data_IF_909817058869
#
_entry.id   IF_909817058869
#
_cell.length_a   1.000
_cell.length_b   1.000
_cell.length_c   1.000
_cell.angle_alpha   90.00
_cell.angle_beta   90.00
_cell.angle_gamma   90.00
#
_symmetry.space_group_name_H-M   'P 1'
#
loop_
_entity.id
_entity.type
_entity.pdbx_description
1 polymer ?
#
# COMPACT_ATOMS: atom_id res chain seq x y z
N UNK A 1 11.23 9.09 -29.86
CA UNK A 1 9.88 9.34 -29.77
C UNK A 1 9.04 9.15 -28.35
N UNK A 2 8.57 9.74 -27.84
CA UNK A 2 7.52 9.63 -26.26
C UNK A 2 6.66 8.73 -26.44
N UNK A 3 6.06 8.22 -25.05
CA UNK A 3 5.68 7.02 -25.14
C UNK A 3 4.05 7.47 -24.95
N UNK A 4 2.85 6.97 -25.56
CA UNK A 4 1.71 6.93 -25.53
C UNK A 4 1.16 5.55 -24.85
N UNK A 5 -0.40 5.50 -25.58
CA UNK A 5 -0.87 4.25 -24.94
C UNK A 5 -0.75 3.02 -25.51
N UNK A 6 -0.05 3.10 -26.75
CA UNK A 6 0.00 1.73 -27.78
C UNK A 6 1.64 1.56 -27.64
N UNK A 7 2.83 2.04 -27.08
CA UNK A 7 4.10 1.76 -26.59
C UNK A 7 4.28 1.88 -25.56
N UNK A 8 3.31 2.57 -24.41
CA UNK A 8 4.00 2.41 -23.12
C UNK A 8 4.90 1.35 -22.17
N UNK A 9 4.07 0.53 -22.26
CA UNK A 9 4.94 -0.97 -21.56
C UNK A 9 5.60 -1.35 -22.36
N UNK A 10 6.34 -1.80 -23.60
CA UNK A 10 7.25 -2.03 -24.23
C UNK A 10 8.34 -0.80 -23.72
N UNK A 11 8.04 0.19 -23.57
CA UNK A 11 8.96 1.17 -23.15
C UNK A 11 9.60 1.07 -22.11
N UNK A 12 8.81 1.09 -21.08
CA UNK A 12 8.39 0.78 -19.48
C UNK A 12 9.70 -0.07 -18.99
N UNK A 13 9.22 -1.64 -19.64
CA UNK A 13 10.01 -2.65 -19.57
C UNK A 13 11.55 -2.50 -20.22
N UNK A 14 11.92 -1.61 -21.09
CA UNK A 14 12.92 -0.93 -21.46
C UNK A 14 13.85 0.00 -20.38
N UNK A 15 13.21 0.41 -19.57
CA UNK A 15 13.57 1.23 -18.72
C UNK A 15 14.05 3.20 -18.90
N UNK A 16 13.34 2.92 -20.06
CA UNK A 16 12.55 4.55 -20.58
C UNK A 16 11.95 5.00 -19.33
N UNK A 17 12.60 6.20 -18.99
CA UNK A 17 12.09 7.35 -18.03
C UNK A 17 10.82 7.97 -18.54
N UNK A 18 10.39 8.41 -19.96
CA UNK A 18 9.04 8.95 -20.53
C UNK A 18 8.47 8.07 -20.39
N UNK A 19 8.21 6.78 -20.21
CA UNK A 19 6.85 5.97 -20.22
C UNK A 19 6.96 5.62 -18.67
N UNK A 20 7.60 5.95 -17.58
CA UNK A 20 6.81 5.86 -16.27
C UNK A 20 6.10 6.86 -16.17
N UNK A 21 6.74 8.24 -16.63
CA UNK A 21 5.60 9.66 -16.95
C UNK A 21 4.46 9.84 -17.12
N UNK A 22 4.22 8.55 -18.60
CA UNK A 22 3.25 8.36 -19.02
C UNK A 22 2.38 7.75 -17.83
N UNK A 23 2.77 6.25 -17.21
CA UNK A 23 1.62 5.70 -16.51
C UNK A 23 2.06 6.76 -15.30
N UNK A 24 2.72 7.18 -14.70
CA UNK A 24 2.08 7.99 -13.51
C UNK A 24 0.92 8.86 -14.02
N UNK A 25 1.02 9.92 -15.08
CA UNK A 25 -0.03 10.42 -15.72
C UNK A 25 -1.09 9.91 -15.74
N UNK A 26 -1.51 8.90 -16.24
CA UNK A 26 -2.52 7.81 -16.26
C UNK A 26 -2.72 7.28 -15.53
N UNK A 27 -2.05 6.84 -14.53
CA UNK A 27 -2.44 5.85 -13.03
C UNK A 27 -2.59 6.42 -11.91
N UNK A 28 -2.13 7.84 -11.58
CA UNK A 28 -2.14 8.52 -10.50
C UNK A 28 -3.18 8.58 -10.03
N UNK A 29 -4.48 8.92 -10.54
CA UNK A 29 -6.19 8.81 -9.80
C UNK A 29 -6.54 7.18 -9.46
N UNK A 30 -6.18 6.22 -10.32
CA UNK A 30 -6.56 5.21 -9.80
C UNK A 30 -5.46 4.73 -8.39
N UNK A 31 -4.44 5.00 -8.28
CA UNK A 31 -3.36 4.58 -7.42
C UNK A 31 -3.72 5.28 -6.08
N UNK A 32 -3.96 6.76 -6.73
CA UNK A 32 -4.27 7.39 -5.03
C UNK A 32 -5.82 6.65 -4.63
N UNK A 33 -6.39 7.07 -5.43
CA UNK A 33 -7.68 6.50 -4.96
C UNK A 33 -8.09 5.17 -4.22
N UNK A 34 -6.89 3.90 -4.72
CA UNK A 34 -6.56 2.63 -4.29
C UNK A 34 -5.84 2.99 -2.26
N UNK A 35 -5.12 3.22 -2.70
CA UNK A 35 -4.56 3.63 -1.68
C UNK A 35 -5.20 4.95 0.08
N UNK A 36 -5.81 5.48 -0.73
CA UNK A 36 -6.71 6.40 0.55
C UNK A 36 -7.87 5.76 0.75
N UNK A 37 -8.63 4.85 0.22
CA UNK A 37 -9.40 3.89 0.65
C UNK A 37 -9.09 3.14 1.65
N UNK A 38 -7.72 2.50 1.57
CA UNK A 38 -6.83 2.05 3.10
C UNK A 38 -6.12 2.62 4.36
N UNK A 39 -5.63 3.88 3.69
CA UNK A 39 -4.66 4.50 4.68
C UNK A 39 -5.07 6.11 4.86
N UNK A 40 -6.48 6.51 4.55
CA UNK A 40 -6.91 7.54 4.96
C UNK A 40 -7.80 7.92 5.93
N UNK A 41 -7.78 6.77 6.72
CA UNK A 41 -8.29 6.84 7.90
C UNK A 41 -6.97 7.72 9.42
N UNK A 42 -5.29 7.10 8.82
CA UNK A 42 -4.50 7.90 9.57
C UNK A 42 -4.37 9.09 9.43
N UNK A 43 -5.01 10.01 8.29
CA UNK A 43 -5.04 11.47 7.89
C UNK A 43 -3.51 11.85 7.59
N UNK A 44 -2.71 10.75 6.96
CA UNK A 44 -0.96 10.95 6.90
C UNK A 44 -0.90 11.27 5.57
N UNK A 45 -0.92 12.52 5.37
CA UNK A 45 -0.27 12.97 3.85
C UNK A 45 0.67 12.00 3.20
N UNK A 46 1.37 12.28 3.91
CA UNK A 46 3.33 11.47 4.07
C UNK A 46 3.06 10.25 3.47
N UNK A 47 2.10 9.59 4.98
CA UNK A 47 2.44 7.92 4.38
C UNK A 47 1.42 7.46 2.78
N UNK A 48 0.33 8.36 2.54
CA UNK A 48 -0.01 7.94 1.28
C UNK A 48 0.71 8.39 0.16
N UNK A 49 1.90 9.67 0.15
CA UNK A 49 2.56 9.93 -0.57
C UNK A 49 3.83 8.74 -0.53
N UNK A 50 4.52 8.47 0.05
CA UNK A 50 5.12 7.61 0.50
C UNK A 50 4.33 6.35 -0.27
N UNK A 51 3.33 5.67 -0.09
CA UNK A 51 2.58 4.55 -0.25
C UNK A 51 2.86 4.61 -2.06
N UNK A 52 2.12 6.10 -2.72
CA UNK A 52 2.17 5.89 -4.12
C UNK A 52 3.32 6.06 -4.75
N UNK A 53 4.93 6.57 -4.45
CA UNK A 53 5.81 6.83 -4.71
C UNK A 53 6.43 5.05 -4.62
N UNK A 54 6.48 4.14 -3.94
CA UNK A 54 6.43 2.77 -3.67
C UNK A 54 5.73 1.96 -4.93
N UNK A 55 4.25 2.29 -5.13
CA UNK A 55 3.54 1.34 -5.99
C UNK A 55 4.42 2.02 -7.46
N UNK A 56 4.87 3.04 -8.13
CA UNK A 56 5.09 3.25 -9.25
C UNK A 56 6.64 2.76 -9.18
N UNK A 57 7.25 2.90 -8.31
CA UNK A 57 8.60 2.18 -8.14
C UNK A 57 8.58 0.83 -8.09
N UNK A 58 7.50 0.38 -7.68
CA UNK A 58 7.38 -1.40 -8.20
C UNK A 58 6.92 -1.06 -9.34
N UNK A 59 6.22 -0.95 -9.74
CA UNK A 59 6.11 -1.27 -11.19
C UNK A 59 6.86 -0.55 -12.16
N UNK A 60 7.90 0.12 -12.23
CA UNK A 60 9.50 0.34 -12.73
C UNK A 60 9.99 -0.54 -12.51
N UNK A 61 10.53 -1.27 -11.65
CA UNK A 61 11.13 -2.29 -11.21
C UNK A 61 10.88 -4.01 -11.66
N UNK A 62 9.85 -4.10 -11.93
CA UNK A 62 9.09 -5.30 -11.75
C UNK A 62 8.29 -5.11 -13.58
N UNK A 63 8.44 -3.95 -14.40
CA UNK A 63 7.72 -3.99 -15.92
C UNK A 63 8.15 -4.86 -16.96
N UNK A 64 9.40 -5.48 -16.39
CA UNK A 64 9.49 -6.74 -17.45
C UNK A 64 8.84 -7.99 -17.16
N UNK A 65 8.19 -8.43 -15.85
CA UNK A 65 7.59 -9.23 -15.56
C UNK A 65 5.95 -9.16 -16.32
N UNK A 66 5.71 -7.96 -16.42
CA UNK A 66 4.34 -7.63 -17.53
C UNK A 66 4.11 -8.41 -18.17
N UNK A 67 3.22 -9.62 -18.67
CA UNK A 67 2.91 -9.86 -20.14
C UNK A 67 1.59 -10.29 -20.54
N UNK A 68 1.06 -8.59 -20.35
CA UNK A 68 -0.89 -8.37 -21.03
C UNK A 68 -0.41 -7.32 -20.98
N UNK A 69 -1.82 -7.11 -21.68
CA UNK A 69 -2.29 -5.73 -22.45
C UNK A 69 -2.71 -4.56 -21.54
N UNK A 70 -2.66 -3.28 -22.63
CA UNK A 70 -3.42 -2.23 -21.92
C UNK A 70 -4.05 -2.09 -20.45
N UNK A 71 -5.18 -3.40 -20.34
CA UNK A 71 -6.37 -3.36 -19.69
C UNK A 71 -5.94 -4.49 -18.32
N UNK A 72 -5.05 -5.52 -19.10
CA UNK A 72 -4.36 -6.27 -17.75
C UNK A 72 -3.62 -5.45 -17.12
N UNK A 73 -2.38 -4.40 -17.68
CA UNK A 73 -1.59 -3.53 -17.00
C UNK A 73 -2.21 -2.53 -16.09
N UNK A 74 -3.61 -1.97 -16.13
CA UNK A 74 -4.61 -1.24 -15.14
C UNK A 74 -4.78 -2.43 -14.34
N UNK A 75 -5.19 -3.19 -14.15
CA UNK A 75 -5.41 -4.50 -13.10
C UNK A 75 -4.38 -4.56 -12.43
N UNK A 76 -2.97 -4.84 -13.21
CA UNK A 76 -1.93 -5.10 -12.38
C UNK A 76 -1.33 -4.02 -11.74
N UNK A 77 -1.66 -3.27 -11.85
CA UNK A 77 -1.40 -2.13 -11.01
C UNK A 77 -1.99 -1.27 -9.89
N UNK A 78 -3.56 -1.86 -10.36
CA UNK A 78 -4.32 -1.71 -9.09
C UNK A 78 -3.75 -2.65 -8.15
N UNK A 79 -3.78 -4.08 -8.52
CA UNK A 79 -3.91 -4.97 -7.79
C UNK A 79 -2.13 -5.11 -6.60
N UNK A 80 -1.18 -4.44 -7.17
CA UNK A 80 0.70 -3.51 -6.85
C UNK A 80 0.08 -2.57 -5.75
N UNK A 81 -0.87 -1.91 -6.05
CA UNK A 81 -1.53 -0.54 -5.12
C UNK A 81 -2.19 -1.50 -3.89
N UNK A 82 -3.21 -2.10 -4.23
CA UNK A 82 -4.08 -2.84 -3.16
C UNK A 82 -2.71 -3.26 -2.51
N UNK A 83 -2.34 -4.27 -2.87
CA UNK A 83 -0.84 -5.09 -1.79
C UNK A 83 -0.29 -4.10 -1.17
N UNK A 84 0.26 -2.91 -1.55
CA UNK A 84 1.40 -1.91 -0.99
C UNK A 84 0.31 -1.11 -0.43
N UNK A 85 -0.97 -0.97 -0.30
CA UNK A 85 -1.50 -0.05 0.66
C UNK A 85 -1.72 -0.82 2.35
N UNK A 86 -1.95 -1.97 1.79
CA UNK A 86 -2.37 -2.87 3.07
C UNK A 86 -0.83 -3.43 3.89
N UNK A 87 -0.17 -3.45 2.83
CA UNK A 87 1.52 -3.85 3.71
C UNK A 87 1.84 -2.48 4.54
N UNK A 88 1.69 -1.05 3.76
CA UNK A 88 2.20 -0.11 4.37
C UNK A 88 0.94 0.41 5.54
N UNK A 89 -0.38 0.03 5.37
CA UNK A 89 -1.22 -0.27 6.90
C UNK A 89 -0.52 -1.20 7.79
N UNK A 90 -0.48 -2.22 7.55
CA UNK A 90 -0.14 -3.37 8.51
C UNK A 90 1.28 -2.81 9.31
N UNK A 91 2.21 -2.51 8.89
CA UNK A 91 3.32 -1.65 9.22
C UNK A 91 3.40 -0.07 10.04
N UNK A 92 2.47 0.46 9.50
CA UNK A 92 1.79 1.36 10.22
C UNK A 92 1.48 0.72 11.47
N UNK A 93 0.93 -0.15 11.70
CA UNK A 93 0.04 -0.72 12.92
C UNK A 93 1.35 -1.29 13.92
N UNK A 94 2.72 -2.04 13.40
CA UNK A 94 3.22 -2.14 14.18
C UNK A 94 4.41 -1.09 14.65
N UNK A 95 4.59 -0.09 13.87
CA UNK A 95 5.02 1.27 14.34
C UNK A 95 4.43 1.23 15.74
N UNK A 96 3.57 1.33 15.69
CA UNK A 96 1.86 2.05 16.58
C UNK A 96 2.48 1.61 17.93
N UNK A 97 1.93 -0.19 17.52
CA UNK A 97 2.27 -1.13 18.69
C UNK A 97 3.55 -0.83 19.70
N UNK A 98 5.14 -0.91 18.82
CA UNK A 98 5.94 -1.26 19.37
C UNK A 98 6.39 0.49 20.44
N UNK A 99 5.90 1.74 19.53
CA UNK A 99 5.95 2.69 20.93
C UNK A 99 5.27 2.70 21.54
N UNK A 100 3.91 1.48 21.74
CA UNK A 100 2.70 1.69 22.87
C UNK A 100 3.97 0.92 23.90
N UNK A 101 4.37 -0.63 23.64
CA UNK A 101 5.08 -0.93 24.23
C UNK A 101 6.26 -0.48 25.40
N UNK A 102 6.75 0.62 24.02
CA UNK A 102 8.05 1.22 25.22
C UNK A 102 7.27 2.09 25.84
N UNK A 103 6.56 2.74 25.84
CA UNK A 103 5.83 3.73 27.10
C UNK A 103 5.55 3.19 28.02
N UNK A 104 4.47 1.59 27.83
CA UNK A 104 4.26 1.18 29.24
C UNK A 104 5.52 0.08 29.72
N UNK A 105 6.98 -0.20 28.97
CA UNK A 105 7.69 -0.78 29.75
C UNK A 105 8.57 0.50 30.72
N UNK A 106 8.24 1.24 30.38
CA UNK A 106 8.39 3.02 31.40
C UNK A 106 7.44 3.10 32.66
N UNK A 107 6.08 2.50 32.39
CA UNK A 107 5.31 2.80 33.64
C UNK A 107 5.12 1.55 34.17
N UNK A 108 5.84 0.95 34.96
CA UNK A 108 5.53 -0.53 36.09
C UNK A 108 4.13 -1.20 35.84
N UNK A 109 3.40 -1.78 35.29
CA UNK A 109 2.12 -2.29 34.81
C UNK A 109 2.58 -3.62 35.24
N UNK A 110 2.04 -4.16 35.93
CA UNK A 110 1.62 -6.07 36.43
C UNK A 110 1.64 -7.12 35.37
N UNK A 111 2.17 -7.54 35.17
CA UNK A 111 2.35 -9.00 34.03
C UNK A 111 1.09 -9.64 33.82
N UNK A 112 -0.53 -9.16 34.35
CA UNK A 112 -1.73 -9.43 34.32
C UNK A 112 -2.23 -8.58 33.18
N UNK A 113 -1.87 -6.91 33.61
CA UNK A 113 -2.49 -6.20 32.66
C UNK A 113 -1.38 -5.65 31.43
N UNK A 114 -0.55 -6.27 31.22
CA UNK A 114 0.52 -6.35 30.12
C UNK A 114 -0.18 -7.34 29.03
N UNK A 115 -0.77 -8.55 29.38
CA UNK A 115 -1.44 -9.78 29.04
C UNK A 115 -2.33 -9.29 28.65
N UNK A 116 -3.28 -8.52 29.36
CA UNK A 116 -4.68 -8.04 28.56
C UNK A 116 -4.82 -6.84 27.94
N UNK A 117 -3.37 -6.12 27.96
CA UNK A 117 -3.46 -4.78 27.03
C UNK A 117 -3.12 -5.65 25.35
N UNK A 118 -1.71 -7.00 25.83
CA UNK A 118 -1.48 -7.59 24.17
C UNK A 118 -2.91 -8.35 23.74
N UNK A 119 -3.66 -8.85 24.29
CA UNK A 119 -4.85 -9.77 24.10
C UNK A 119 -5.83 -8.73 23.33
N UNK A 120 -6.32 -7.74 23.80
CA UNK A 120 -7.28 -6.57 23.20
C UNK A 120 -6.15 -6.03 21.79
N UNK A 121 -5.20 -5.78 22.21
CA UNK A 121 -4.65 -5.45 20.84
C UNK A 121 -4.40 -5.95 19.64
N UNK A 122 -4.24 -7.99 20.19
CA UNK A 122 -4.39 -8.55 19.03
C UNK A 122 -6.32 -8.96 18.19
N UNK A 123 -6.84 -8.67 19.22
CA UNK A 123 -8.40 -8.68 18.89
C UNK A 123 -8.69 -7.72 18.01
N UNK A 124 -8.33 -6.42 18.43
CA UNK A 124 -8.50 -5.13 17.35
C UNK A 124 -7.96 -5.02 15.97
N UNK A 125 -6.63 -5.66 16.15
CA UNK A 125 -6.04 -6.17 14.57
C UNK A 125 -6.73 -6.94 13.76
N UNK A 126 -7.08 -8.06 14.75
CA UNK A 126 -8.01 -9.22 14.04
C UNK A 126 -9.72 -8.79 12.92
N UNK A 127 -10.08 -8.09 13.86
CA UNK A 127 -11.28 -7.06 13.64
C UNK A 127 -11.14 -6.17 12.44
N UNK A 128 -9.66 -5.65 12.19
CA UNK A 128 -9.28 -4.90 11.45
C UNK A 128 -9.39 -5.46 10.55
N UNK A 129 -8.39 -6.06 9.88
CA UNK A 129 -7.85 -6.96 9.40
C UNK A 129 -8.70 -7.72 8.51
N UNK A 130 -9.99 -8.62 8.71
CA UNK A 130 -11.01 -8.53 9.05
C UNK A 130 -12.25 -7.91 8.36
N UNK A 131 -12.24 -6.86 8.30
CA UNK A 131 -12.94 -5.41 7.76
C UNK A 131 -12.54 -5.18 6.51
N UNK A 132 -11.28 -4.72 6.37
CA UNK A 132 -10.40 -4.22 5.10
C UNK A 132 -10.63 -5.77 4.14
N UNK A 133 -10.28 -7.07 4.34
CA UNK A 133 -10.51 -8.23 3.62
C UNK A 133 -12.11 -7.93 3.22
N UNK A 134 -13.37 -7.95 3.98
CA UNK A 134 -14.17 -8.15 3.81
C UNK A 134 -14.88 -6.73 2.74
N UNK A 135 -14.30 -5.49 2.85
CA UNK A 135 -14.25 -4.50 1.98
C UNK A 135 -13.84 -4.65 0.61
N UNK A 136 -12.62 -5.28 0.51
CA UNK A 136 -11.71 -5.22 -0.30
C UNK A 136 -12.45 -6.84 -1.66
N UNK A 137 -13.49 -7.78 -0.68
CA UNK A 137 -13.75 -8.61 -1.50
C UNK A 137 -15.36 -8.49 -1.81
N UNK A 138 -16.00 -7.20 -1.46
CA UNK A 138 -17.54 -7.26 -2.33
C UNK A 138 -17.63 -5.96 -3.11
N UNK A 139 -16.34 -5.28 -4.10
CA UNK A 139 -15.51 -4.43 -5.41
C UNK A 139 -14.95 -5.74 -6.36
#
# INVERSE_FOLDING_TARGET
MRSNEENYIERLKRGNEDALDYVVDQYLSLVKGTICKVLGQFSDTGLIEECINDVFLSVWNNACKFKGEAEDFKKWIFAISKYKAIDCYRTKLKKAEVVLETIDSLDGASVEDELMISIRKNLKRLIQVKKIKLELNLI
#
